data_IF_306496656635
#
_entry.id   IF_306496656635
#
_cell.length_a   1.000
_cell.length_b   1.000
_cell.length_c   1.000
_cell.angle_alpha   90.00
_cell.angle_beta   90.00
_cell.angle_gamma   90.00
#
_symmetry.space_group_name_H-M   'P 1'
#
loop_
_entity.id
_entity.type
_entity.pdbx_description
1 polymer ?
#
# COMPACT_ATOMS: atom_id res chain seq x y z
N UNK A 1 -10.07 7.97 30.03
CA UNK A 1 -9.06 7.14 29.08
C UNK A 1 -9.77 6.14 27.69
N UNK A 2 -9.47 6.42 27.14
CA UNK A 2 -9.58 5.04 26.21
C UNK A 2 -9.04 3.73 26.68
N UNK A 3 -9.84 2.17 26.88
CA UNK A 3 -8.85 1.46 26.54
C UNK A 3 -8.35 0.68 25.64
N UNK A 4 -6.41 1.10 26.15
CA UNK A 4 -5.73 0.78 25.48
C UNK A 4 -5.84 -0.93 25.26
N UNK A 5 -5.61 -1.69 23.88
CA UNK A 5 -5.93 -2.85 23.33
C UNK A 5 -4.37 -3.53 22.44
N UNK A 6 -4.09 -4.58 22.54
CA UNK A 6 -3.17 -4.87 22.13
C UNK A 6 -3.07 -4.30 20.19
N UNK A 7 -4.43 -5.01 19.85
CA UNK A 7 -4.68 -4.75 18.16
C UNK A 7 -5.27 -3.60 17.89
N UNK A 8 -5.92 -2.80 19.40
CA UNK A 8 -6.57 -1.47 19.13
C UNK A 8 -8.09 -1.29 18.35
N UNK A 9 -8.67 -0.15 18.95
CA UNK A 9 -10.03 -0.10 18.31
C UNK A 9 -9.90 0.73 17.51
N UNK A 10 -11.33 1.02 16.48
CA UNK A 10 -11.46 1.80 15.72
C UNK A 10 -12.16 3.15 16.33
N UNK A 11 -11.85 4.24 15.42
CA UNK A 11 -12.74 5.72 15.90
C UNK A 11 -14.38 5.57 16.91
N UNK A 12 -15.00 4.35 15.96
CA UNK A 12 -16.30 3.69 16.83
C UNK A 12 -16.15 3.15 17.90
N UNK A 13 -15.01 2.47 18.22
CA UNK A 13 -14.65 1.86 19.65
C UNK A 13 -15.24 0.61 19.42
N UNK A 14 -15.09 -0.07 18.00
CA UNK A 14 -15.28 -1.28 17.77
C UNK A 14 -13.63 -1.80 17.56
N UNK A 15 -13.25 -2.89 17.93
CA UNK A 15 -11.94 -4.05 17.69
C UNK A 15 -11.98 -3.67 16.09
N UNK A 16 -10.07 -3.45 15.89
CA UNK A 16 -9.66 -2.98 14.38
C UNK A 16 -10.04 -4.27 13.87
N UNK A 17 -9.37 -5.00 14.06
CA UNK A 17 -8.99 -6.37 13.70
C UNK A 17 -10.57 -7.27 13.41
N UNK A 18 -11.81 -6.47 13.80
CA UNK A 18 -13.20 -6.98 13.13
C UNK A 18 -13.59 -6.11 11.56
N UNK A 19 -13.24 -4.93 11.33
CA UNK A 19 -13.36 -4.35 10.38
C UNK A 19 -12.25 -4.82 9.74
N UNK A 20 -10.75 -4.78 10.09
CA UNK A 20 -9.60 -5.26 9.03
C UNK A 20 -9.91 -6.19 8.51
N UNK A 21 -10.16 -7.40 8.99
CA UNK A 21 -10.21 -8.92 8.42
C UNK A 21 -11.02 -9.16 6.96
N UNK A 22 -12.30 -8.67 7.08
CA UNK A 22 -13.52 -9.02 6.06
C UNK A 22 -12.25 -7.50 4.90
N UNK A 23 -12.24 -6.28 5.30
CA UNK A 23 -11.88 -5.53 3.99
C UNK A 23 -10.70 -6.47 3.90
N UNK A 24 -9.38 -6.66 4.14
CA UNK A 24 -7.92 -7.48 3.73
C UNK A 24 -8.42 -8.99 2.80
N UNK A 25 -9.56 -9.70 3.31
CA UNK A 25 -9.84 -10.65 2.98
C UNK A 25 -10.46 -10.09 1.09
N UNK A 26 -11.33 -9.46 1.34
CA UNK A 26 -11.88 -8.32 -0.05
C UNK A 26 -10.80 -8.23 -1.04
N UNK A 27 -9.90 -7.37 -0.50
CA UNK A 27 -8.80 -7.20 -1.62
C UNK A 27 -7.70 -7.77 -1.58
N UNK A 28 -7.80 -9.23 -1.08
CA UNK A 28 -6.71 -10.73 -1.32
C UNK A 28 -8.22 -11.04 -2.46
N UNK A 29 -8.85 -11.45 -2.40
CA UNK A 29 -10.05 -11.90 -3.69
C UNK A 29 -9.90 -11.10 -4.47
N UNK A 30 -9.72 -9.66 -4.34
CA UNK A 30 -9.85 -8.67 -5.52
C UNK A 30 -8.47 -8.85 -6.40
N UNK A 31 -7.60 -9.18 -5.78
CA UNK A 31 -6.16 -9.06 -6.31
C UNK A 31 -6.12 -10.80 -7.07
N UNK A 32 -6.43 -11.28 -6.62
CA UNK A 32 -6.76 -12.92 -6.90
C UNK A 32 -7.57 -12.81 -8.26
N UNK A 33 -8.36 -12.22 -8.36
CA UNK A 33 -9.15 -12.14 -9.61
C UNK A 33 -8.17 -11.73 -10.70
N UNK A 34 -7.75 -10.21 -10.83
CA UNK A 34 -7.13 -9.70 -11.16
C UNK A 34 -5.92 -10.22 -12.18
N UNK A 35 -5.31 -11.28 -10.82
CA UNK A 35 -4.20 -12.08 -11.45
C UNK A 35 -4.45 -12.98 -12.41
N UNK A 36 -5.91 -13.96 -12.15
CA UNK A 36 -6.32 -14.93 -12.73
C UNK A 36 -6.73 -14.13 -14.26
N UNK A 37 -7.15 -13.13 -14.57
CA UNK A 37 -7.93 -12.45 -15.64
C UNK A 37 -6.40 -11.82 -16.27
N UNK A 38 -5.45 -11.53 -15.62
CA UNK A 38 -3.84 -11.36 -16.91
C UNK A 38 -3.60 -12.68 -16.78
N UNK A 39 -3.18 -13.74 -16.27
CA UNK A 39 -3.49 -15.10 -16.61
C UNK A 39 -3.52 -15.71 -17.82
N UNK A 40 -5.31 -15.19 -17.66
CA UNK A 40 -6.29 -15.79 -18.55
C UNK A 40 -6.96 -16.83 -17.78
N UNK A 41 -8.14 -16.39 -18.11
CA UNK A 41 -9.40 -17.68 -17.71
C UNK A 41 -9.63 -19.08 -18.17
N UNK A 42 -8.92 -19.16 -19.50
CA UNK A 42 -8.84 -20.47 -19.95
C UNK A 42 -7.59 -22.04 -19.41
N UNK A 43 -7.00 -21.13 -18.50
CA UNK A 43 -5.83 -21.86 -17.97
C UNK A 43 -6.52 -23.04 -17.05
N UNK A 44 -5.95 -24.50 -17.14
CA UNK A 44 -6.72 -25.47 -16.42
C UNK A 44 -6.61 -25.60 -15.02
N UNK A 45 -5.55 -24.45 -14.60
CA UNK A 45 -5.40 -24.54 -13.31
C UNK A 45 -6.10 -23.15 -12.50
N UNK A 46 -6.34 -22.04 -13.44
CA UNK A 46 -7.26 -20.98 -12.70
C UNK A 46 -7.64 -20.97 -11.62
N UNK A 47 -8.23 -22.05 -10.97
CA UNK A 47 -9.56 -21.58 -10.03
C UNK A 47 -7.81 -21.81 -8.80
N UNK A 48 -7.13 -23.23 -9.07
CA UNK A 48 -6.04 -22.70 -7.83
C UNK A 48 -5.32 -21.66 -8.05
N UNK A 49 -4.84 -21.35 -9.03
CA UNK A 49 -3.82 -19.68 -8.92
C UNK A 49 -4.79 -18.76 -8.53
N UNK A 50 -6.06 -18.87 -8.45
CA UNK A 50 -7.09 -17.73 -7.87
C UNK A 50 -6.82 -17.88 -6.40
N UNK A 51 -6.75 -19.43 -6.07
CA UNK A 51 -7.02 -19.75 -4.10
C UNK A 51 -5.61 -19.07 -3.84
N UNK A 52 -4.45 -19.25 -4.45
CA UNK A 52 -3.09 -19.15 -4.19
C UNK A 52 -2.56 -17.57 -4.19
N UNK A 53 -3.16 -17.15 -4.75
CA UNK A 53 -3.31 -15.41 -5.51
C UNK A 53 -3.74 -14.65 -4.09
N UNK A 54 -5.08 -15.24 -3.47
CA UNK A 54 -6.26 -15.00 -2.87
C UNK A 54 -5.66 -14.59 -1.57
N UNK A 55 -4.86 -15.94 -1.14
CA UNK A 55 -4.58 -16.36 0.18
C UNK A 55 -3.28 -15.60 0.63
N UNK A 56 -2.37 -15.53 -0.39
CA UNK A 56 -1.04 -15.02 0.08
C UNK A 56 -1.06 -13.43 -0.05
N UNK A 57 -2.25 -12.61 -0.84
CA UNK A 57 -2.40 -11.21 -0.93
C UNK A 57 -3.16 -11.20 0.46
N UNK A 58 -4.12 -11.85 0.80
CA UNK A 58 -4.93 -11.40 1.98
C UNK A 58 -4.09 -11.08 3.14
N UNK A 59 -3.44 -11.62 3.60
CA UNK A 59 -2.33 -11.21 5.04
C UNK A 59 -1.94 -9.93 5.05
N UNK A 60 -2.02 -9.46 4.05
CA UNK A 60 -0.78 -8.29 3.07
C UNK A 60 -2.08 -6.99 3.37
N UNK A 61 -3.49 -7.37 2.40
CA UNK A 61 -4.76 -6.40 2.36
C UNK A 61 -5.16 -6.28 4.43
N UNK A 62 -5.08 -7.65 4.95
CA UNK A 62 -5.81 -7.17 6.14
C UNK A 62 -4.54 -6.56 7.42
N UNK A 63 -3.46 -6.71 7.03
CA UNK A 63 -1.95 -5.63 7.42
C UNK A 63 -2.62 -3.90 7.33
N UNK A 64 -2.74 -4.03 5.80
CA UNK A 64 -3.13 -2.50 5.34
C UNK A 64 -4.15 -2.31 5.88
N UNK A 65 -5.42 -2.85 5.65
CA UNK A 65 -6.69 -2.39 6.25
C UNK A 65 -6.83 -2.10 7.61
N UNK A 66 -6.39 -3.14 8.30
CA UNK A 66 -5.72 -2.62 10.19
C UNK A 66 -5.06 -1.59 10.11
N UNK A 67 -4.25 -1.09 9.58
CA UNK A 67 -3.54 0.26 9.92
C UNK A 67 -4.09 1.47 9.21
N UNK A 68 -5.07 1.22 8.25
CA UNK A 68 -6.08 2.60 7.94
C UNK A 68 -7.06 2.77 9.19
N UNK A 69 -7.56 1.53 9.28
CA UNK A 69 -8.85 1.63 10.43
C UNK A 69 -8.36 1.72 11.75
N UNK A 70 -7.47 1.56 12.51
CA UNK A 70 -7.01 1.41 13.90
C UNK A 70 -6.81 2.52 14.52
N UNK A 71 -7.60 3.38 15.46
CA UNK A 71 -6.78 4.01 16.32
C UNK A 71 -5.81 4.14 16.68
N UNK A 72 -5.00 4.72 16.45
CA UNK A 72 -3.42 4.78 16.98
C UNK A 72 -3.90 5.06 18.76
N UNK A 73 -4.28 5.78 18.97
CA UNK A 73 -4.63 6.19 20.33
C UNK A 73 -4.90 5.46 21.52
N UNK A 74 -5.59 4.24 20.51
CA UNK A 74 -6.10 2.89 21.79
C UNK A 74 -5.41 1.59 21.54
N UNK A 75 -3.93 1.81 21.11
CA UNK A 75 -2.57 0.94 20.80
C UNK A 75 -2.04 1.13 22.44
N UNK A 76 -2.08 0.03 22.79
CA UNK A 76 -1.04 -0.35 23.66
C UNK A 76 0.79 -0.06 23.42
N UNK A 77 0.94 0.81 23.95
CA UNK A 77 2.43 1.18 23.88
C UNK A 77 2.50 2.49 22.69
N UNK A 78 1.78 3.30 22.28
CA UNK A 78 1.66 4.03 21.29
C UNK A 78 2.20 5.08 22.05
N UNK A 79 3.45 5.61 21.19
CA UNK A 79 3.58 7.33 21.64
C UNK A 79 2.96 8.20 21.09
N UNK A 80 2.50 9.30 21.78
CA UNK A 80 1.72 10.35 21.92
C UNK A 80 1.62 11.19 20.93
N UNK A 81 3.12 11.52 20.13
CA UNK A 81 3.59 12.15 19.12
C UNK A 81 4.21 12.22 18.63
N UNK A 82 4.36 11.32 17.71
CA UNK A 82 5.66 10.42 17.20
C UNK A 82 6.03 11.32 15.51
N UNK A 83 5.05 12.28 15.36
CA UNK A 83 5.60 13.64 14.38
C UNK A 83 6.46 14.74 14.81
N UNK A 84 6.40 14.73 16.60
CA UNK A 84 7.64 15.68 16.76
C UNK A 84 8.78 15.42 17.28
N UNK A 85 9.10 13.85 17.05
CA UNK A 85 10.68 13.04 17.10
C UNK A 85 11.26 13.98 16.12
N UNK A 86 12.29 13.96 16.11
CA UNK A 86 13.77 14.19 15.73
C UNK A 86 13.78 12.96 14.03
N UNK A 87 13.44 11.81 14.97
CA UNK A 87 13.41 10.28 14.28
C UNK A 87 12.46 10.91 12.75
N UNK A 88 11.64 11.49 13.24
CA UNK A 88 10.19 11.06 12.13
C UNK A 88 10.34 12.17 11.27
N UNK A 89 10.96 13.96 11.69
CA UNK A 89 11.91 14.41 10.76
C UNK A 89 12.74 13.48 9.70
N UNK A 90 14.18 13.24 10.03
CA UNK A 90 15.03 12.51 9.31
C UNK A 90 14.21 11.32 8.48
N UNK A 91 12.98 10.66 9.15
CA UNK A 91 12.29 9.63 8.40
C UNK A 91 11.61 10.37 6.66
N UNK A 92 10.95 11.52 7.34
CA UNK A 92 10.00 12.11 6.59
C UNK A 92 10.73 12.68 5.41
N UNK A 93 12.01 13.65 5.69
CA UNK A 93 13.00 14.07 5.04
C UNK A 93 14.01 13.10 3.92
N UNK A 94 13.56 11.83 4.64
CA UNK A 94 14.68 10.26 3.49
C UNK A 94 13.30 10.17 2.58
N UNK A 95 12.07 10.03 3.62
CA UNK A 95 11.15 9.23 2.10
C UNK A 95 11.15 10.44 1.31
N UNK A 96 11.04 11.68 1.45
CA UNK A 96 10.95 12.59 -0.14
C UNK A 96 11.77 12.32 -0.25
N UNK A 97 12.57 12.42 -0.15
CA UNK A 97 14.13 12.20 -0.84
C UNK A 97 14.53 11.21 -1.50
N UNK A 98 14.26 10.02 -0.75
CA UNK A 98 14.00 8.59 -1.90
C UNK A 98 12.90 8.85 -2.85
N UNK A 99 11.57 9.38 -2.70
CA UNK A 99 10.43 9.21 -3.17
C UNK A 99 10.94 10.18 -4.68
N UNK A 100 11.58 10.84 -4.76
CA UNK A 100 11.82 11.51 -5.95
C UNK A 100 13.51 10.97 -6.70
N UNK A 101 14.30 10.63 -6.04
CA UNK A 101 15.06 9.60 -6.50
C UNK A 101 14.89 8.82 -7.61
N UNK A 102 13.41 7.42 -6.75
CA UNK A 102 13.23 6.59 -7.41
C UNK A 102 12.77 6.75 -8.60
N UNK A 103 11.90 8.00 -8.90
CA UNK A 103 10.88 8.39 -9.45
C UNK A 103 11.35 9.02 -10.52
N UNK A 104 12.41 9.97 -10.73
CA UNK A 104 14.24 10.48 -11.46
C UNK A 104 14.56 9.12 -12.08
N UNK A 105 14.84 8.32 -11.02
CA UNK A 105 15.42 7.20 -11.78
C UNK A 105 14.78 6.43 -13.00
N UNK A 106 13.63 5.82 -12.17
CA UNK A 106 13.06 4.75 -12.70
C UNK A 106 12.31 5.91 -14.74
N UNK A 107 12.34 7.35 -14.51
CA UNK A 107 11.82 8.11 -15.26
C UNK A 107 13.27 7.97 -16.46
N UNK A 108 13.85 8.70 -16.16
CA UNK A 108 15.65 8.61 -16.83
C UNK A 108 16.35 6.97 -17.21
N UNK A 109 15.86 5.97 -16.34
CA UNK A 109 16.21 4.64 -16.93
C UNK A 109 15.04 3.88 -17.72
N UNK A 110 13.90 4.40 -18.30
CA UNK A 110 12.61 4.37 -18.84
C UNK A 110 13.40 4.77 -20.41
N UNK A 111 13.60 6.45 -20.60
CA UNK A 111 14.21 6.81 -21.46
C UNK A 111 15.34 6.20 -21.90
N UNK A 112 16.05 5.82 -21.18
CA UNK A 112 17.68 5.13 -21.54
C UNK A 112 17.30 3.71 -22.16
N UNK A 113 16.60 2.98 -21.12
CA UNK A 113 16.21 1.76 -21.77
C UNK A 113 15.84 1.93 -23.41
N UNK A 114 14.80 2.51 -24.00
CA UNK A 114 14.12 2.94 -24.87
C UNK A 114 15.42 3.04 -25.57
N UNK A 115 15.98 3.98 -25.40
CA UNK A 115 17.53 4.56 -26.64
C UNK A 115 18.35 3.19 -26.73
N UNK A 116 18.34 2.22 -25.58
CA UNK A 116 18.56 0.65 -26.02
C UNK A 116 18.14 -0.18 -26.94
N UNK A 117 16.70 0.35 -27.49
CA UNK A 117 16.04 -0.92 -27.90
C UNK A 117 15.16 -2.37 -26.78
N UNK A 118 15.43 -1.78 -25.46
CA UNK A 118 15.05 -2.56 -24.44
C UNK A 118 14.00 -1.97 -24.12
N UNK A 119 12.54 -2.74 -25.16
CA UNK A 119 10.84 -2.02 -24.94
C UNK A 119 10.95 -2.47 -23.67
N UNK A 120 10.93 -3.91 -23.20
CA UNK A 120 10.82 -4.71 -22.07
C UNK A 120 10.79 -3.61 -20.47
N UNK A 121 12.36 -3.64 -20.65
CA UNK A 121 12.67 -2.68 -19.62
C UNK A 121 12.11 -1.25 -19.43
N UNK A 122 12.26 -0.96 -20.66
CA UNK A 122 11.47 1.06 -21.10
C UNK A 122 9.90 0.83 -20.08
N UNK A 123 9.27 0.53 -20.49
CA UNK A 123 8.00 0.33 -20.34
C UNK A 123 7.33 -0.20 -18.69
N UNK A 124 8.35 -0.95 -18.20
CA UNK A 124 8.39 -1.17 -16.89
C UNK A 124 8.45 -0.35 -15.85
N UNK A 125 9.50 0.23 -16.07
CA UNK A 125 10.45 1.42 -15.68
C UNK A 125 9.22 2.83 -15.64
N UNK A 126 9.14 2.67 -16.97
CA UNK A 126 7.31 3.95 -17.08
C UNK A 126 6.36 4.09 -16.24
N UNK A 127 6.29 2.21 -16.54
CA UNK A 127 4.77 1.76 -15.19
C UNK A 127 4.98 2.15 -13.78
N UNK A 128 6.25 2.03 -13.25
CA UNK A 128 6.62 1.99 -12.16
C UNK A 128 6.30 3.33 -11.69
N UNK A 129 7.32 4.51 -12.85
CA UNK A 129 7.07 6.31 -12.49
C UNK A 129 5.54 6.63 -12.78
N UNK A 130 4.86 6.33 -13.66
CA UNK A 130 3.47 6.53 -13.54
C UNK A 130 2.99 6.34 -12.43
N UNK A 131 2.78 4.76 -12.13
CA UNK A 131 2.22 4.61 -10.52
C UNK A 131 2.58 5.37 -9.24
N UNK A 132 3.61 5.64 -9.37
CA UNK A 132 4.27 6.44 -8.45
C UNK A 132 3.81 7.58 -8.53
N UNK A 133 3.55 8.24 -9.53
CA UNK A 133 3.21 9.75 -9.20
C UNK A 133 1.40 9.57 -9.15
N UNK A 134 0.93 8.72 -9.42
CA UNK A 134 -0.67 8.25 -9.32
C UNK A 134 -0.70 8.45 -7.33
N UNK A 135 0.06 7.36 -7.00
CA UNK A 135 0.09 6.98 -5.51
C UNK A 135 0.23 8.49 -4.59
N UNK A 136 1.52 9.04 -5.29
CA UNK A 136 1.57 10.62 -4.64
C UNK A 136 0.48 11.48 -4.66
N UNK A 137 -0.10 11.51 -6.31
CA UNK A 137 -1.51 12.10 -6.09
C UNK A 137 -2.38 11.62 -5.09
N UNK A 138 -2.80 10.43 -5.45
CA UNK A 138 -3.72 10.06 -3.99
C UNK A 138 -3.39 10.37 -2.88
N UNK A 139 -2.11 10.34 -2.28
CA UNK A 139 -1.97 10.74 -0.57
C UNK A 139 -1.64 12.15 -0.72
N UNK A 140 -1.80 12.93 -1.29
CA UNK A 140 -1.72 14.39 -1.72
C UNK A 140 -3.39 15.20 -1.20
N UNK A 141 -4.21 14.06 -2.03
CA UNK A 141 -5.49 14.91 -1.96
C UNK A 141 -6.04 14.09 -0.82
N UNK A 142 -5.78 13.00 -0.31
CA UNK A 142 -6.21 12.87 1.30
C UNK A 142 -5.65 13.67 2.40
N UNK A 143 -4.27 13.61 2.32
CA UNK A 143 -4.01 14.85 3.16
C UNK A 143 -4.32 16.42 2.84
N UNK A 144 -5.09 16.93 2.06
CA UNK A 144 -5.28 18.03 1.89
C UNK A 144 -6.61 17.93 2.23
N UNK A 145 -7.36 17.14 2.42
CA UNK A 145 -8.81 16.43 2.46
C UNK A 145 -8.70 16.57 3.99
N UNK A 146 -7.52 16.31 4.35
CA UNK A 146 -7.67 16.47 6.26
C UNK A 146 -7.28 17.54 7.42
N UNK A 147 -6.65 18.48 5.95
CA UNK A 147 -5.61 19.46 6.70
C UNK A 147 -6.72 20.37 5.96
N UNK A 148 -7.83 20.70 5.54
CA UNK A 148 -9.13 21.93 5.46
C UNK A 148 -10.07 21.08 6.05
#
# INVERSE_FOLDING_TARGET
>A
MKKQTLWGCTPAGRPAMLVAIPLGVLIGILLGVIFSLIRGLQAEDVVLYFVLMATMTAPIGIALAWAIVVDRSTLTGAIAHPEVSVESHWHRKAAQISFFALLNASGWGSAIAAALNEEKISFTLLAVALFSVVVFAVAYFIQKRRGA
#
